data_IF_893034343618
#
_entry.id   IF_893034343618
#
_cell.length_a   1.000
_cell.length_b   1.000
_cell.length_c   1.000
_cell.angle_alpha   90.00
_cell.angle_beta   90.00
_cell.angle_gamma   90.00
#
_symmetry.space_group_name_H-M   'P 1'
#
loop_
_entity.id
_entity.type
_entity.pdbx_description
1 polymer ?
#
# COMPACT_ATOMS: atom_id res chain seq x y z
N UNK A 1 -23.75 45.76 21.06
CA UNK A 1 -23.60 45.46 20.12
C UNK A 1 -23.28 43.93 20.03
N UNK A 2 -23.79 42.98 19.85
CA UNK A 2 -23.16 41.69 20.44
C UNK A 2 -21.94 40.96 19.48
N UNK A 3 -21.49 40.19 19.70
CA UNK A 3 -20.28 38.97 19.17
C UNK A 3 -20.19 38.10 20.47
N UNK A 4 -21.32 37.45 20.65
CA UNK A 4 -21.04 35.85 21.63
C UNK A 4 -20.53 34.90 20.11
N UNK A 5 -19.84 34.00 20.32
CA UNK A 5 -19.97 32.56 20.11
C UNK A 5 -19.84 32.03 18.42
N UNK A 6 -18.25 30.94 19.24
CA UNK A 6 -18.20 29.51 18.61
C UNK A 6 -17.19 29.02 18.93
N UNK A 7 -16.89 28.66 20.35
CA UNK A 7 -16.56 27.35 20.45
C UNK A 7 -17.29 25.88 20.42
N UNK A 8 -15.78 25.16 20.03
CA UNK A 8 -15.67 23.25 19.98
C UNK A 8 -17.18 22.92 19.75
N UNK A 9 -17.34 22.14 18.75
CA UNK A 9 -18.53 20.52 18.72
C UNK A 9 -17.34 20.05 18.39
N UNK A 10 -16.76 19.28 19.17
CA UNK A 10 -15.40 17.75 19.36
C UNK A 10 -17.51 16.81 19.18
N UNK A 11 -17.01 15.80 18.27
CA UNK A 11 -17.56 14.62 17.99
C UNK A 11 -17.97 14.10 19.76
N UNK A 12 -19.10 14.72 20.46
CA UNK A 12 -19.82 13.34 21.24
C UNK A 12 -20.58 11.83 20.80
N UNK A 13 -19.54 11.24 20.35
CA UNK A 13 -20.11 9.64 20.66
C UNK A 13 -21.04 9.37 21.22
N UNK A 14 -22.31 9.29 21.19
CA UNK A 14 -23.35 9.28 22.27
C UNK A 14 -23.44 7.71 23.16
N UNK A 15 -22.63 7.37 24.03
CA UNK A 15 -22.81 6.19 24.56
C UNK A 15 -24.01 6.07 24.99
N UNK A 16 -24.43 5.35 24.69
CA UNK A 16 -26.11 5.27 24.84
C UNK A 16 -25.99 4.89 26.91
N UNK A 17 -27.36 5.31 27.13
CA UNK A 17 -27.23 5.62 28.80
C UNK A 17 -27.90 3.96 28.83
N UNK A 18 -27.22 3.24 30.04
CA UNK A 18 -27.30 2.05 30.84
C UNK A 18 -29.02 1.80 30.60
N UNK A 19 -29.86 2.33 31.08
CA UNK A 19 -31.55 2.86 31.34
C UNK A 19 -31.80 2.15 29.73
N UNK A 20 -31.51 2.91 28.71
CA UNK A 20 -31.82 2.55 27.07
C UNK A 20 -31.12 0.92 27.02
N UNK A 21 -30.05 0.52 27.51
CA UNK A 21 -29.23 -1.04 27.10
C UNK A 21 -30.20 -1.76 27.69
N UNK A 22 -30.62 -1.28 29.58
CA UNK A 22 -31.60 -2.68 29.89
C UNK A 22 -32.76 -2.28 29.06
N UNK A 23 -33.28 -1.56 28.48
CA UNK A 23 -35.09 -1.20 28.12
C UNK A 23 -34.57 -1.82 26.55
N UNK A 24 -33.71 -2.10 26.09
CA UNK A 24 -33.28 -2.60 24.50
C UNK A 24 -33.26 -4.23 25.38
N UNK A 25 -32.89 -4.87 26.32
CA UNK A 25 -32.63 -6.03 26.34
C UNK A 25 -33.83 -6.83 26.92
N UNK A 26 -35.00 -5.64 27.54
CA UNK A 26 -35.79 -6.35 27.63
C UNK A 26 -37.24 -6.88 26.86
N UNK A 27 -37.00 -5.98 26.08
CA UNK A 27 -37.79 -5.51 24.61
C UNK A 27 -37.31 -6.79 23.62
N UNK A 28 -35.92 -7.51 23.78
CA UNK A 28 -35.43 -8.83 23.17
C UNK A 28 -35.85 -10.00 24.02
N UNK A 29 -36.14 -9.42 25.45
CA UNK A 29 -36.13 -10.96 26.27
C UNK A 29 -37.81 -11.48 26.31
N UNK A 30 -38.76 -10.37 25.78
CA UNK A 30 -39.86 -10.86 25.16
C UNK A 30 -40.18 -11.07 23.89
N UNK A 31 -39.42 -10.61 22.67
CA UNK A 31 -39.59 -11.02 21.57
C UNK A 31 -39.30 -12.12 21.00
N UNK A 32 -40.29 -13.34 21.27
CA UNK A 32 -40.38 -14.31 20.21
C UNK A 32 -39.26 -14.71 19.45
N UNK A 33 -38.41 -15.90 19.59
CA UNK A 33 -37.59 -16.17 18.87
C UNK A 33 -37.23 -15.94 17.76
N UNK A 34 -38.37 -15.42 16.48
CA UNK A 34 -38.17 -15.00 15.19
C UNK A 34 -37.25 -13.61 15.21
N UNK A 35 -37.37 -12.72 15.98
CA UNK A 35 -36.49 -11.59 15.72
C UNK A 35 -35.19 -11.80 16.16
N UNK A 36 -35.15 -12.63 17.18
CA UNK A 36 -34.01 -12.90 17.57
C UNK A 36 -32.78 -13.84 17.09
N UNK A 37 -33.53 -14.19 16.29
CA UNK A 37 -32.77 -15.38 15.23
C UNK A 37 -32.78 -14.78 13.70
N UNK A 38 -33.47 -13.51 13.71
CA UNK A 38 -33.28 -12.48 12.65
C UNK A 38 -31.93 -11.62 12.90
N UNK A 39 -32.07 -11.10 14.19
CA UNK A 39 -30.54 -10.57 14.67
C UNK A 39 -29.35 -11.35 14.46
N UNK A 40 -29.43 -12.37 14.92
CA UNK A 40 -28.15 -13.51 14.14
C UNK A 40 -28.41 -13.70 13.36
N UNK A 41 -29.16 -13.81 12.64
CA UNK A 41 -28.99 -14.24 11.04
C UNK A 41 -28.04 -13.02 10.41
N UNK A 42 -28.10 -11.33 10.77
CA UNK A 42 -27.84 -10.07 9.93
C UNK A 42 -26.11 -9.97 10.39
N UNK A 43 -26.21 -10.37 11.97
CA UNK A 43 -24.54 -10.39 12.59
C UNK A 43 -23.87 -11.57 11.68
N UNK A 44 -24.14 -13.01 11.59
CA UNK A 44 -23.34 -14.03 10.88
C UNK A 44 -23.29 -13.49 9.36
N UNK A 45 -24.36 -12.48 9.21
CA UNK A 45 -24.01 -12.14 7.76
C UNK A 45 -22.80 -11.13 7.41
N UNK A 46 -23.62 -10.64 8.48
CA UNK A 46 -22.01 -9.39 8.75
C UNK A 46 -20.78 -9.61 8.97
N UNK A 47 -20.49 -10.92 9.71
CA UNK A 47 -19.28 -11.35 9.99
C UNK A 47 -18.49 -11.68 8.77
N UNK A 48 -19.22 -12.90 8.36
CA UNK A 48 -19.12 -13.54 6.74
C UNK A 48 -18.83 -11.96 5.76
N UNK A 49 -19.71 -11.29 5.90
CA UNK A 49 -18.21 -9.83 4.66
C UNK A 49 -17.28 -9.40 5.46
N UNK A 50 -17.41 -9.55 6.39
CA UNK A 50 -15.97 -8.91 6.99
C UNK A 50 -14.95 -9.49 6.56
N UNK A 51 -15.36 -10.48 7.13
CA UNK A 51 -14.09 -11.77 6.50
C UNK A 51 -13.66 -11.85 5.47
N UNK A 52 -14.71 -12.29 4.07
CA UNK A 52 -14.67 -11.64 2.80
C UNK A 52 -13.55 -10.42 2.69
N UNK A 53 -13.95 -9.36 3.33
CA UNK A 53 -13.22 -7.99 2.95
C UNK A 53 -11.88 -7.91 3.32
N UNK A 54 -11.73 -8.57 4.66
CA UNK A 54 -10.46 -8.56 4.77
C UNK A 54 -9.34 -9.09 4.16
N UNK A 55 -10.17 -10.63 3.65
CA UNK A 55 -9.34 -10.91 2.70
C UNK A 55 -8.96 -10.87 1.28
N UNK A 56 -10.06 -9.93 0.94
CA UNK A 56 -10.16 -8.78 -0.57
C UNK A 56 -9.14 -7.73 -0.80
N UNK A 57 -9.39 -7.12 0.41
CA UNK A 57 -8.22 -5.78 1.04
C UNK A 57 -6.70 -6.47 1.25
N UNK A 58 -6.53 -7.70 1.92
CA UNK A 58 -5.56 -8.56 1.96
C UNK A 58 -5.01 -8.36 0.44
N UNK A 59 -5.44 -9.12 -0.39
CA UNK A 59 -4.73 -9.81 -1.51
C UNK A 59 -4.66 -8.27 -2.45
N UNK A 60 -5.66 -8.09 -2.65
CA UNK A 60 -5.27 -6.59 -3.01
C UNK A 60 -4.18 -5.49 -3.09
N UNK A 61 -3.39 -5.50 -1.41
CA UNK A 61 -2.34 -5.01 -1.12
C UNK A 61 -1.33 -5.77 -1.56
N UNK A 62 -1.42 -7.02 -1.44
CA UNK A 62 -0.36 -8.12 -1.89
C UNK A 62 0.00 -7.89 -3.13
N UNK A 63 -0.80 -7.63 -4.48
CA UNK A 63 -0.35 -7.09 -5.93
C UNK A 63 -0.09 -6.47 -5.70
N UNK A 64 -0.53 -4.70 -5.11
CA UNK A 64 -0.10 -3.47 -5.26
C UNK A 64 1.69 -3.72 -4.56
N UNK A 65 1.76 -4.20 -3.31
CA UNK A 65 3.11 -4.51 -3.45
C UNK A 65 4.04 -4.97 -4.50
N UNK A 66 3.43 -6.03 -5.17
CA UNK A 66 3.87 -6.95 -6.29
C UNK A 66 4.55 -5.94 -7.37
N UNK A 67 3.57 -5.30 -7.79
CA UNK A 67 3.56 -4.20 -8.87
C UNK A 67 4.44 -3.28 -8.73
N UNK A 68 4.39 -2.44 -7.09
CA UNK A 68 5.40 -2.24 -6.91
C UNK A 68 7.16 -2.22 -7.22
N UNK A 69 7.11 -3.34 -6.56
CA UNK A 69 8.58 -4.09 -6.62
C UNK A 69 8.84 -4.31 -7.77
N UNK A 70 8.22 -5.28 -9.01
CA UNK A 70 8.32 -5.07 -10.30
C UNK A 70 8.87 -4.14 -11.36
N UNK A 71 7.98 -2.68 -10.54
CA UNK A 71 8.76 -1.75 -11.20
C UNK A 71 9.40 -0.96 -10.53
N UNK A 72 9.99 -1.29 -9.32
CA UNK A 72 11.22 -0.90 -9.13
C UNK A 72 12.35 -1.60 -9.54
N UNK A 73 12.49 -2.67 -9.64
CA UNK A 73 12.94 -3.49 -9.94
C UNK A 73 13.89 -3.31 -11.38
N UNK A 74 12.77 -3.11 -12.22
CA UNK A 74 12.64 -2.39 -13.80
C UNK A 74 13.63 -0.91 -13.49
N UNK A 75 13.23 0.19 -12.75
CA UNK A 75 13.94 0.93 -12.65
C UNK A 75 15.33 0.80 -12.21
N UNK A 76 15.68 0.04 -11.13
CA UNK A 76 17.08 -0.50 -11.00
C UNK A 76 17.78 -0.78 -12.27
N UNK A 77 17.53 -1.76 -12.75
CA UNK A 77 18.02 -2.19 -14.03
C UNK A 77 18.32 -1.26 -14.91
N UNK A 78 17.21 -0.51 -15.01
CA UNK A 78 17.49 0.71 -16.10
C UNK A 78 18.70 1.89 -15.73
N UNK A 79 18.71 1.95 -14.12
CA UNK A 79 19.65 2.87 -13.37
C UNK A 79 21.32 1.85 -13.29
N UNK A 80 21.45 0.96 -13.52
CA UNK A 80 22.21 0.12 -13.48
C UNK A 80 22.81 -0.29 -15.06
N UNK A 81 21.98 0.17 -16.28
CA UNK A 81 22.66 0.05 -17.76
C UNK A 81 22.47 -1.57 -17.98
N UNK A 82 21.67 -2.43 -17.36
CA UNK A 82 21.25 -3.39 -17.11
C UNK A 82 19.76 -3.62 -18.24
N UNK A 83 19.39 -5.32 -18.07
CA UNK A 83 18.34 -5.85 -18.37
C UNK A 83 17.43 -6.13 -16.89
N UNK A 84 16.16 -6.40 -17.21
CA UNK A 84 15.19 -6.75 -15.96
C UNK A 84 15.91 -8.15 -15.19
N UNK A 85 16.31 -8.74 -16.08
CA UNK A 85 16.89 -9.89 -16.28
C UNK A 85 17.77 -10.01 -15.25
N UNK A 86 18.73 -8.98 -15.03
CA UNK A 86 20.11 -8.74 -14.50
C UNK A 86 21.37 -10.13 -15.30
N UNK A 87 20.60 -10.56 -15.96
CA UNK A 87 21.53 -11.82 -16.89
C UNK A 87 21.39 -12.99 -16.94
N UNK A 88 20.21 -13.28 -16.19
CA UNK A 88 19.35 -14.80 -16.04
C UNK A 88 19.61 -14.95 -17.43
N UNK A 89 19.89 -16.44 -17.61
CA UNK A 89 19.90 -17.24 -19.02
C UNK A 89 19.01 -17.38 -19.71
N UNK A 90 18.69 -17.29 -20.74
CA UNK A 90 17.33 -17.65 -21.71
C UNK A 90 16.69 -16.24 -21.98
N UNK A 91 17.09 -14.68 -21.01
CA UNK A 91 16.27 -14.09 -21.24
C UNK A 91 15.76 -13.67 -22.67
N UNK A 92 14.55 -13.77 -22.95
CA UNK A 92 13.89 -13.42 -24.54
C UNK A 92 14.44 -12.03 -25.03
N UNK A 93 14.65 -11.14 -24.19
CA UNK A 93 15.08 -9.92 -24.18
C UNK A 93 16.43 -9.52 -24.94
N UNK A 94 17.68 -10.53 -23.94
CA UNK A 94 18.89 -10.37 -24.29
C UNK A 94 19.67 -11.38 -24.01
N UNK A 95 19.55 -12.68 -24.18
CA UNK A 95 19.97 -13.59 -24.36
C UNK A 95 20.88 -13.91 -23.25
N UNK A 96 20.73 -12.76 -22.51
CA UNK A 96 21.32 -13.78 -21.08
C UNK A 96 22.53 -12.28 -20.95
N UNK A 97 22.61 -11.70 -21.61
CA UNK A 97 23.97 -10.94 -21.85
C UNK A 97 23.32 -9.65 -20.76
N UNK A 98 22.27 -9.33 -20.62
CA UNK A 98 21.74 -7.92 -20.16
C UNK A 98 22.38 -7.87 -18.49
N UNK A 99 23.46 -8.23 -18.03
CA UNK A 99 24.64 -7.71 -16.71
C UNK A 99 24.36 -6.34 -16.49
N UNK A 100 24.36 -5.77 -15.52
CA UNK A 100 24.93 -4.22 -15.32
C UNK A 100 26.18 -3.58 -16.03
N UNK A 101 26.00 -2.49 -16.71
CA UNK A 101 26.45 -1.80 -17.70
C UNK A 101 26.29 -2.84 -19.12
N UNK A 102 25.64 -3.55 -19.30
CA UNK A 102 25.42 -3.84 -20.70
C UNK A 102 24.81 -2.96 -21.36
N UNK A 103 24.26 -1.98 -20.96
CA UNK A 103 23.90 -0.69 -21.95
C UNK A 103 24.20 0.59 -20.84
N UNK A 104 24.23 1.70 -21.56
CA UNK A 104 24.49 3.12 -21.05
C UNK A 104 22.95 3.44 -20.19
N UNK A 105 23.28 3.26 -18.41
CA UNK A 105 22.32 3.87 -17.68
C UNK A 105 21.71 5.08 -17.59
N UNK A 106 20.42 4.79 -17.18
CA UNK A 106 19.60 5.80 -17.28
C UNK A 106 20.07 7.09 -16.41
N UNK A 107 20.60 8.17 -16.81
CA UNK A 107 21.08 9.14 -16.00
C UNK A 107 20.54 9.51 -14.62
N UNK A 108 18.99 9.78 -14.87
CA UNK A 108 18.51 10.32 -14.32
C UNK A 108 18.06 8.96 -12.54
N UNK A 109 18.20 7.66 -13.27
CA UNK A 109 17.38 6.67 -12.16
C UNK A 109 19.07 6.13 -11.89
N UNK A 110 20.05 6.66 -12.13
CA UNK A 110 21.54 5.87 -12.11
C UNK A 110 21.65 7.37 -10.23
N UNK A 111 21.71 8.56 -10.82
CA UNK A 111 21.81 10.01 -10.11
C UNK A 111 20.54 9.13 -8.17
N UNK A 112 19.43 9.55 -8.80
CA UNK A 112 18.46 9.05 -7.95
C UNK A 112 19.17 7.90 -7.10
N UNK A 113 19.52 6.59 -7.64
CA UNK A 113 19.44 5.22 -6.35
C UNK A 113 20.72 4.90 -6.72
N UNK A 114 21.78 4.70 -7.33
CA UNK A 114 23.11 4.43 -7.67
C UNK A 114 24.19 5.34 -7.02
N UNK A 115 24.19 6.15 -7.48
CA UNK A 115 25.31 7.70 -7.41
C UNK A 115 25.12 7.57 -5.67
N UNK A 116 23.86 7.64 -4.72
CA UNK A 116 24.49 7.86 -3.24
C UNK A 116 25.11 6.98 -2.71
N UNK A 117 24.69 5.71 -3.01
CA UNK A 117 25.07 4.62 -2.46
C UNK A 117 27.20 4.62 -3.09
N UNK A 118 27.54 4.89 -4.03
CA UNK A 118 28.76 5.04 -4.29
C UNK A 118 29.33 6.28 -3.70
N UNK A 119 28.52 7.37 -3.01
CA UNK A 119 29.11 8.41 -2.72
C UNK A 119 29.41 7.88 -1.12
N UNK A 120 28.43 7.00 -0.70
CA UNK A 120 28.92 6.34 0.89
C UNK A 120 29.51 5.72 1.01
N UNK A 121 29.99 4.76 -0.19
CA UNK A 121 31.36 4.41 -0.53
C UNK A 121 32.94 4.66 -0.56
N UNK A 122 32.67 6.19 -1.02
CA UNK A 122 34.19 6.81 -0.92
C UNK A 122 34.22 7.08 -3.13
N UNK A 123 33.67 6.45 -3.26
CA UNK A 123 33.58 6.04 -4.82
C UNK A 123 33.11 7.41 -5.55
N UNK A 124 33.70 8.86 -5.98
CA UNK A 124 33.27 9.46 -7.22
C UNK A 124 32.93 9.44 -8.09
N UNK A 125 31.80 9.60 -8.50
CA UNK A 125 31.94 9.52 -10.41
C UNK A 125 32.20 10.92 -10.95
N UNK A 126 33.34 10.97 -11.46
CA UNK A 126 33.49 12.17 -12.29
C UNK A 126 32.60 12.14 -13.38
N UNK A 127 31.45 13.20 -13.58
CA UNK A 127 30.96 13.11 -15.12
C UNK A 127 31.85 13.63 -16.13
N UNK A 128 32.75 13.06 -16.61
CA UNK A 128 33.15 13.55 -17.67
C UNK A 128 32.36 13.94 -18.33
N UNK A 129 31.81 14.86 -18.47
CA UNK A 129 31.42 16.13 -19.72
C UNK A 129 31.48 15.92 -20.90
N UNK A 130 30.84 15.09 -21.75
CA UNK A 130 30.69 14.96 -23.22
C UNK A 130 30.47 15.95 -23.62
N UNK A 131 31.94 16.85 -24.16
CA UNK A 131 31.93 17.51 -25.14
C UNK A 131 30.82 17.54 -26.56
N UNK A 132 29.71 18.00 -26.75
CA UNK A 132 29.00 17.78 -28.06
C UNK A 132 30.00 18.53 -28.77
N UNK A 133 30.43 17.60 -29.89
CA UNK A 133 30.72 18.25 -31.36
C UNK A 133 29.84 17.56 -32.42
#
# INVERSE_FOLDING_TARGET
>A
MDAQNRGSSLHQGGMMDARQFAAVLEKLAGAEDSRLQQVLQLLTQRSASEGTEHAVHGRLRGERRRLARRRLDAEFAAACGACACFGAPHCPNCGGEGRPGWQVPDENLFRMYVAPALERLGIHHQEEGHATM
#
